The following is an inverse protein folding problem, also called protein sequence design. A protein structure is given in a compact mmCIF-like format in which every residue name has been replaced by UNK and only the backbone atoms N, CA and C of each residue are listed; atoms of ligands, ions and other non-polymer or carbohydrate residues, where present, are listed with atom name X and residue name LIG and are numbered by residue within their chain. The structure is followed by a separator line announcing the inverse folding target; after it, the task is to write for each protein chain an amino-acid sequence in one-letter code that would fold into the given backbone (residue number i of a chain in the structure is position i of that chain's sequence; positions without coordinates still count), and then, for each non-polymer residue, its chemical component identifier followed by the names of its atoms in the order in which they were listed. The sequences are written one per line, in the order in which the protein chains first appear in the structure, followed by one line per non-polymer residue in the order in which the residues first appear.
data_IF_633370714000
#
_entry.id   IF_633370714000
#
_cell.length_a   1.000
_cell.length_b   1.000
_cell.length_c   1.000
_cell.angle_alpha   90.00
_cell.angle_beta   90.00
_cell.angle_gamma   90.00
#
_symmetry.space_group_name_H-M   'P 1'
#
loop_
_entity.id
_entity.type
_entity.pdbx_description
1 polymer ?
#
# COMPACT_ATOMS: atom_id res chain seq x y z
N UNK A 1 21.42 0.18 2.50
CA UNK A 1 20.66 0.45 3.15
C UNK A 1 20.79 2.03 2.92
N UNK A 2 19.08 2.31 3.45
CA UNK A 2 19.31 4.20 3.41
C UNK A 2 17.92 4.12 4.34
N UNK A 3 18.42 5.90 4.94
CA UNK A 3 17.38 6.48 5.39
C UNK A 3 16.29 6.89 5.15
N UNK A 4 15.82 7.42 3.36
CA UNK A 4 15.30 8.14 2.88
C UNK A 4 14.14 7.64 2.98
N UNK A 5 12.99 8.84 3.05
CA UNK A 5 11.29 8.87 3.31
C UNK A 5 10.94 7.64 4.29
N UNK A 6 11.68 8.26 5.49
CA UNK A 6 11.57 7.17 6.82
C UNK A 6 10.82 7.76 7.89
N UNK A 7 10.50 8.76 7.65
CA UNK A 7 9.32 9.88 8.32
C UNK A 7 8.93 11.09 7.33
N UNK A 8 8.15 12.08 8.18
CA UNK A 8 7.64 13.30 7.04
C UNK A 8 6.71 12.70 6.06
N UNK A 9 6.47 13.64 5.41
CA UNK A 9 4.76 13.62 4.61
C UNK A 9 5.08 12.82 3.36
N UNK A 10 5.44 11.57 3.57
CA UNK A 10 5.67 11.06 2.27
C UNK A 10 4.96 9.59 2.18
N UNK A 11 5.54 8.85 1.57
CA UNK A 11 5.69 6.87 1.54
C UNK A 11 6.33 6.59 2.40
N UNK A 12 5.84 5.80 3.38
CA UNK A 12 6.81 5.02 4.73
C UNK A 12 7.51 3.94 3.68
N UNK A 13 7.84 3.53 4.63
CA UNK A 13 8.12 1.79 3.97
C UNK A 13 6.73 1.10 4.20
N UNK A 14 7.17 -0.06 3.18
CA UNK A 14 5.94 -1.11 2.63
C UNK A 14 6.01 -2.19 3.96
N UNK A 15 4.73 -2.49 4.71
CA UNK A 15 4.89 -3.33 5.53
C UNK A 15 4.35 -4.76 4.58
N UNK A 16 4.58 -6.28 4.68
CA UNK A 16 4.40 -7.16 4.49
C UNK A 16 4.46 -8.46 5.58
N UNK A 17 3.96 -9.52 5.17
CA UNK A 17 3.71 -10.62 6.05
C UNK A 17 5.38 -10.94 6.61
N UNK A 18 5.19 -11.19 8.02
CA UNK A 18 7.08 -11.73 8.48
C UNK A 18 7.08 -13.13 8.42
N UNK A 19 6.09 -13.88 7.86
CA UNK A 19 6.63 -15.50 7.00
C UNK A 19 6.25 -15.24 5.70
N UNK A 20 6.81 -14.02 4.91
CA UNK A 20 6.99 -13.93 3.22
C UNK A 20 7.47 -14.86 2.68
N UNK A 21 7.50 -15.31 2.14
CA UNK A 21 8.27 -16.79 1.42
C UNK A 21 8.38 -18.39 2.05
N UNK A 22 7.62 -18.43 3.53
CA UNK A 22 7.69 -19.91 3.61
C UNK A 22 6.12 -20.00 4.18
N UNK A 23 5.26 -19.00 4.26
CA UNK A 23 3.81 -19.49 5.14
C UNK A 23 3.45 -20.72 3.72
N UNK A 24 2.73 -21.54 4.63
CA UNK A 24 2.10 -22.40 3.88
C UNK A 24 0.85 -22.11 2.65
N UNK A 25 0.18 -20.84 3.23
CA UNK A 25 -1.10 -20.11 2.62
C UNK A 25 -0.73 -19.17 1.74
N UNK A 26 0.77 -18.83 1.44
CA UNK A 26 1.11 -17.78 0.78
C UNK A 26 0.73 -18.58 -0.76
N UNK A 27 -0.04 -17.25 -1.54
CA UNK A 27 -0.49 -17.43 -2.85
C UNK A 27 1.16 -17.04 -3.81
N UNK A 28 1.42 -15.57 -3.20
CA UNK A 28 2.83 -15.05 -4.18
C UNK A 28 3.06 -14.51 -3.11
N UNK A 29 5.08 -14.41 -3.01
CA UNK A 29 5.99 -14.06 -2.23
C UNK A 29 5.69 -12.42 -2.30
N UNK A 30 5.36 -12.06 -1.43
CA UNK A 30 5.30 -10.34 -1.54
C UNK A 30 6.14 -9.78 -1.48
N UNK A 31 7.48 -9.87 -0.97
CA UNK A 31 8.58 -9.10 -0.41
C UNK A 31 8.86 -8.74 -1.87
N UNK A 32 8.80 -9.53 -3.38
CA UNK A 32 9.33 -8.73 -4.54
C UNK A 32 8.28 -7.33 -4.77
N UNK A 33 6.96 -7.19 -4.62
CA UNK A 33 6.19 -6.61 -4.67
C UNK A 33 6.97 -5.25 -3.75
N UNK A 34 7.13 -5.50 -2.32
CA UNK A 34 7.52 -4.72 -1.60
C UNK A 34 8.54 -3.75 -2.13
N UNK A 35 9.47 -4.60 -2.72
CA UNK A 35 10.77 -3.88 -3.57
C UNK A 35 10.18 -3.48 -4.38
N UNK A 36 9.84 -3.28 -5.49
CA UNK A 36 9.33 -2.97 -6.70
C UNK A 36 8.19 -1.40 -5.91
N UNK A 37 7.18 -1.41 -5.07
CA UNK A 37 7.17 -0.18 -4.45
C UNK A 37 7.92 0.79 -3.79
N UNK A 38 9.05 -0.46 -3.37
CA UNK A 38 10.24 0.83 -2.25
C UNK A 38 10.91 1.67 -3.65
N UNK A 39 10.76 0.97 -4.88
CA UNK A 39 12.28 1.37 -5.58
C UNK A 39 11.55 2.76 -6.54
N UNK A 40 9.91 1.85 -6.81
CA UNK A 40 8.81 3.27 -7.75
C UNK A 40 8.65 4.53 -6.83
N UNK A 41 8.47 4.23 -5.21
CA UNK A 41 8.19 5.66 -4.38
C UNK A 41 9.37 6.39 -3.81
N UNK A 42 10.72 6.15 -4.29
CA UNK A 42 11.87 6.46 -3.58
C UNK A 42 12.33 7.51 -4.15
N UNK A 43 12.39 8.80 -4.01
CA UNK A 43 12.82 9.92 -4.72
C UNK A 43 11.77 10.52 -5.59
N UNK A 44 10.84 9.81 -5.83
CA UNK A 44 9.79 10.34 -6.87
C UNK A 44 9.25 11.99 -6.47
N UNK A 45 9.85 13.08 -7.14
CA UNK A 45 9.45 14.11 -6.27
C UNK A 45 7.70 13.98 -6.56
N UNK A 46 6.70 13.31 -6.87
CA UNK A 46 5.53 14.09 -6.48
C UNK A 46 4.75 13.30 -5.05
N UNK A 47 5.92 12.30 -4.75
CA UNK A 47 5.70 11.39 -3.05
C UNK A 47 6.58 11.89 -2.29
N UNK A 48 7.57 13.15 -2.60
CA UNK A 48 8.36 13.44 -1.48
C UNK A 48 7.49 14.75 -0.66
N UNK A 49 5.95 15.21 -1.14
CA UNK A 49 5.60 15.93 -0.50
C UNK A 49 4.21 15.98 -0.19
N UNK A 50 3.50 14.66 0.29
CA UNK A 50 2.03 14.24 0.70
C UNK A 50 1.64 15.16 1.70
N UNK A 51 0.08 15.45 1.34
CA UNK A 51 -0.50 16.07 2.83
C UNK A 51 -0.17 15.83 4.12
N UNK A 52 -0.11 14.03 4.43
CA UNK A 52 0.48 13.48 5.46
C UNK A 52 1.08 12.09 4.97
N UNK A 53 1.73 11.35 6.25
CA UNK A 53 2.28 10.22 6.49
C UNK A 53 1.45 9.29 5.63
N UNK A 54 2.19 8.32 4.77
CA UNK A 54 1.17 7.59 4.11
C UNK A 54 1.81 5.88 4.06
N UNK A 55 1.26 4.90 4.28
CA UNK A 55 1.68 3.82 4.59
C UNK A 55 1.07 3.02 3.42
N UNK A 56 1.93 1.74 3.04
CA UNK A 56 1.31 0.62 2.07
C UNK A 56 1.82 -0.90 2.65
N UNK A 57 0.70 -1.68 2.35
CA UNK A 57 0.88 -2.74 3.00
C UNK A 57 0.47 -4.20 1.82
N UNK A 58 1.78 -4.87 1.83
CA UNK A 58 0.92 -6.11 1.08
C UNK A 58 0.73 -7.27 1.50
N UNK A 59 0.00 -8.47 1.32
CA UNK A 59 -0.34 -9.19 2.28
C UNK A 59 -0.47 -10.04 0.64
N UNK A 60 0.55 -11.25 0.90
CA UNK A 60 0.52 -12.25 -0.26
C UNK A 60 0.24 -13.61 0.18
N UNK A 61 -0.16 -13.68 1.34
CA UNK A 61 -0.83 -15.15 2.31
C UNK A 61 -2.77 -14.99 1.82
N UNK A 62 -3.44 -15.94 2.31
CA UNK A 62 -4.39 -16.31 2.36
C UNK A 62 -4.96 -15.13 3.62
N UNK A 63 -4.95 -15.83 5.27
CA UNK A 63 -4.69 -15.03 6.05
C UNK A 63 -3.57 -13.18 6.05
N UNK A 64 -4.45 -12.55 6.82
CA UNK A 64 -4.00 -10.93 6.29
C UNK A 64 -3.12 -10.90 7.85
N UNK A 65 -2.28 -11.09 7.86
CA UNK A 65 -0.78 -11.18 8.84
C UNK A 65 -0.05 -9.72 8.41
N UNK A 66 -0.36 -9.15 7.55
CA UNK A 66 0.35 -7.50 7.51
C UNK A 66 -0.21 -6.44 7.64
N UNK A 67 -1.39 -6.90 8.05
CA UNK A 67 -2.86 -5.88 8.31
C UNK A 67 -3.43 -4.91 7.68
N UNK A 68 -3.65 -5.24 6.28
CA UNK A 68 -3.85 -4.68 5.08
C UNK A 68 -4.38 -3.77 5.78
N UNK A 69 -5.82 -3.77 5.99
CA UNK A 69 -7.09 -2.79 6.28
C UNK A 69 -6.57 -1.72 7.19
N UNK A 70 -5.67 -1.51 7.64
CA UNK A 70 -4.99 -0.25 8.83
C UNK A 70 -4.51 0.57 7.92
N UNK A 71 -3.85 0.04 6.94
CA UNK A 71 -2.94 1.15 5.85
C UNK A 71 -4.28 2.07 5.13
N UNK A 72 -2.87 3.24 4.42
CA UNK A 72 -3.56 3.65 3.52
C UNK A 72 -3.55 3.29 2.35
N UNK A 73 -3.00 2.47 1.83
CA UNK A 73 -2.85 1.50 1.03
C UNK A 73 -3.17 -0.33 1.81
N UNK A 74 -3.36 -1.07 1.30
CA UNK A 74 -4.05 -2.23 1.84
C UNK A 74 -3.95 -2.74 0.33
N UNK A 75 -2.79 -3.80 -0.09
CA UNK A 75 -2.92 -5.01 -1.40
C UNK A 75 -3.07 -6.41 -0.74
N UNK A 76 -4.10 -7.02 -1.06
CA UNK A 76 -4.19 -8.43 -0.87
C UNK A 76 -4.17 -8.87 -1.85
N UNK A 77 -3.24 -10.33 -2.51
CA UNK A 77 -2.63 -10.86 -3.30
C UNK A 77 -3.99 -12.17 -3.49
N UNK A 78 -4.46 -11.81 -4.95
CA UNK A 78 -5.89 -12.83 -5.33
C UNK A 78 -5.52 -13.03 -6.57
N UNK A 79 -5.88 -14.60 -6.81
CA UNK A 79 -5.88 -15.41 -8.04
C UNK A 79 -6.86 -15.20 -9.02
N UNK A 80 -7.02 -14.55 -10.02
CA UNK A 80 -8.14 -14.76 -10.95
C UNK A 80 -8.15 -16.27 -11.89
N UNK A 81 -8.79 -16.90 -12.46
CA UNK A 81 -8.52 -17.82 -13.28
C UNK A 81 -8.02 -17.75 -14.37
N UNK A 82 -8.39 -16.30 -15.11
CA UNK A 82 -8.05 -16.18 -17.00
C UNK A 82 -7.39 -15.01 -16.84
N UNK A 83 -7.03 -13.76 -15.70
CA UNK A 83 -6.10 -12.97 -15.69
C UNK A 83 -4.61 -13.17 -14.84
N UNK A 84 -5.22 -14.25 -13.93
CA UNK A 84 -3.88 -14.89 -13.19
C UNK A 84 -3.41 -13.86 -11.70
N UNK A 85 -2.81 -13.29 -11.14
CA UNK A 85 -2.21 -13.06 -10.29
C UNK A 85 -2.81 -11.05 -10.17
N UNK A 86 -3.24 -10.72 -8.94
CA UNK A 86 -3.64 -9.22 -9.00
C UNK A 86 -3.74 -9.39 -7.43
N UNK A 87 -4.25 -7.60 -7.23
CA UNK A 87 -4.59 -7.62 -6.08
C UNK A 87 -6.08 -7.09 -5.59
N UNK A 88 -6.49 -7.28 -4.58
CA UNK A 88 -7.30 -6.82 -4.28
C UNK A 88 -6.69 -5.10 -3.20
N UNK A 89 -7.11 -4.23 -3.62
CA UNK A 89 -7.27 -3.21 -2.99
C UNK A 89 -7.87 -2.01 -2.35
N UNK A 90 -7.24 -2.21 -1.24
CA UNK A 90 -8.14 -0.97 -0.12
C UNK A 90 -7.47 0.22 0.31
N UNK A 91 -8.55 1.20 0.34
CA UNK A 91 -8.00 2.49 0.96
C UNK A 91 -8.48 3.30 2.26
N UNK A 92 -7.53 4.07 2.86
CA UNK A 92 -7.92 4.79 3.46
C UNK A 92 -7.81 4.76 4.87
N UNK A 93 -7.14 3.01 5.35
CA UNK A 93 -7.20 2.78 6.67
C UNK A 93 -5.74 3.56 7.52
N UNK A 94 -6.32 3.47 8.80
CA UNK A 94 -5.42 4.00 10.03
C UNK A 94 -6.11 3.51 10.95
N UNK A 95 -5.05 4.04 11.96
CA UNK A 95 -5.01 3.29 14.02
C UNK A 95 -4.64 5.03 14.12
N UNK A 96 -4.79 5.73 13.72
CA UNK A 96 -4.65 7.18 14.07
C UNK A 96 -5.92 7.20 15.40
N UNK A 97 -6.05 9.11 15.70
CA UNK A 97 -6.99 9.00 16.75
C UNK A 97 -8.35 8.68 16.20
N UNK A 98 -8.57 8.73 15.17
CA UNK A 98 -10.13 7.79 14.64
C UNK A 98 -9.64 6.66 14.01
N UNK A 99 -9.65 5.18 13.95
CA UNK A 99 -9.42 4.63 13.84
C UNK A 99 -10.40 3.85 12.80
N UNK A 100 -9.95 4.08 11.40
CA UNK A 100 -10.88 3.22 10.10
C UNK A 100 -9.98 2.11 9.49
N UNK A 101 -10.79 1.21 9.17
CA UNK A 101 -10.19 -0.09 8.22
C UNK A 101 -10.78 0.93 6.49
N UNK A 102 -9.87 0.32 6.13
CA UNK A 102 -9.85 0.82 4.81
C UNK A 102 -10.79 0.16 3.94
N UNK A 103 -11.10 0.86 2.75
CA UNK A 103 -12.26 0.33 1.99
C UNK A 103 -11.93 -0.06 0.81
N UNK A 104 -12.20 -1.43 0.08
CA UNK A 104 -12.66 -1.87 -0.67
C UNK A 104 -12.54 -1.10 -2.01
N UNK A 105 -12.11 -0.47 -2.82
CA UNK A 105 -12.47 0.33 -3.96
C UNK A 105 -11.75 -0.63 -5.56
N UNK A 106 -11.01 -2.13 -5.36
CA UNK A 106 -11.14 -2.49 -5.89
C UNK A 106 -10.65 -4.26 -5.75
N UNK A 107 -11.60 -5.24 -6.12
CA UNK A 107 -11.59 -6.32 -6.00
C UNK A 107 -10.31 -7.20 -6.66
N UNK A 108 -10.25 -6.75 -7.96
CA UNK A 108 -9.44 -6.92 -8.88
C UNK A 108 -8.48 -6.16 -9.76
N UNK A 109 -7.51 -6.08 -9.15
CA UNK A 109 -6.33 -5.74 -10.29
C UNK A 109 -5.66 -6.38 -10.59
N UNK A 110 -5.26 -6.38 -11.88
CA UNK A 110 -4.35 -7.53 -12.43
C UNK A 110 -2.68 -6.68 -12.26
N UNK A 111 -1.52 -7.58 -11.66
CA UNK A 111 -0.63 -7.22 -11.37
C UNK A 111 0.35 -6.12 -12.32
N UNK A 112 0.24 -6.46 -13.88
CA UNK A 112 0.77 -5.15 -14.29
C UNK A 112 0.10 -4.03 -14.30
N UNK A 113 -1.11 -3.60 -13.90
CA UNK A 113 -1.07 -2.67 -13.32
C UNK A 113 -1.26 -1.55 -12.09
N UNK A 114 -0.27 -2.47 -11.52
CA UNK A 114 -0.41 -2.20 -9.87
C UNK A 114 0.40 -0.25 -9.72
N UNK A 115 1.91 -0.60 -10.44
CA UNK A 115 2.10 1.16 -10.13
C UNK A 115 1.64 1.85 -10.65
N UNK A 116 0.90 1.70 -11.79
CA UNK A 116 0.16 2.61 -12.47
C UNK A 116 -1.45 3.28 -11.59
N UNK A 117 -1.55 1.89 -10.80
CA UNK A 117 -2.90 2.36 -9.78
C UNK A 117 -2.86 3.16 -8.71
N UNK A 118 -1.34 2.45 -8.10
CA UNK A 118 -0.85 3.18 -6.65
C UNK A 118 -0.94 5.04 -7.61
N UNK A 119 -0.36 5.20 -8.53
CA UNK A 119 0.17 6.23 -9.13
C UNK A 119 -1.29 7.14 -8.66
N UNK A 120 -2.32 6.75 -9.53
CA UNK A 120 -3.44 7.39 -9.39
C UNK A 120 -4.39 7.58 -8.07
N UNK A 121 -3.95 6.78 -7.25
CA UNK A 121 -4.17 6.66 -5.78
C UNK A 121 -3.51 7.89 -5.17
N UNK A 122 -2.14 7.67 -5.27
CA UNK A 122 -1.73 8.83 -4.15
C UNK A 122 -1.57 10.51 -5.11
N UNK A 123 -1.84 10.18 -6.46
CA UNK A 123 -2.31 11.32 -7.22
C UNK A 123 -3.51 12.00 -6.66
N UNK A 124 -4.59 11.51 -6.65
CA UNK A 124 -5.69 11.86 -5.89
C UNK A 124 -5.87 12.51 -4.23
N UNK A 125 -4.75 11.66 -3.58
CA UNK A 125 -4.57 12.12 -2.20
C UNK A 125 -3.71 13.17 -2.30
N UNK A 126 -2.35 13.51 -2.97
CA UNK A 126 -1.51 14.49 -3.11
C UNK A 126 -2.63 15.76 -3.76
N UNK A 127 -3.30 15.50 -4.27
CA UNK A 127 -4.20 17.16 -4.98
C UNK A 127 -5.03 17.67 -4.17
N UNK A 128 -6.28 16.29 -3.36
CA UNK A 128 -7.51 16.92 -2.95
C UNK A 128 -7.12 16.69 -0.98
N UNK A 129 -5.91 16.06 -0.98
CA UNK A 129 -5.65 16.05 0.75
C UNK A 129 -5.74 17.04 1.40
N UNK A 130 -6.33 16.74 2.83
CA UNK A 130 -5.98 18.63 3.57
C UNK A 130 -4.67 18.99 3.92
N UNK A 131 -4.15 20.25 4.11
CA UNK A 131 -3.55 20.42 4.24
C UNK A 131 -3.19 21.83 5.56
N UNK A 132 -4.57 22.09 5.84
CA UNK A 132 -4.94 23.22 6.51
C UNK A 132 -5.22 22.48 8.14
N UNK A 133 -5.21 21.32 8.24
CA UNK A 133 -5.30 20.97 10.08
C UNK A 133 -4.49 19.45 10.10
N UNK A 134 -3.27 19.02 10.00
CA UNK A 134 -2.42 18.15 10.39
C UNK A 134 -3.25 17.15 11.20
N UNK A 135 -4.35 17.10 11.72
CA UNK A 135 -5.12 16.28 12.22
C UNK A 135 -6.28 15.20 11.66
N UNK A 136 -6.13 16.10 10.43
CA UNK A 136 -7.28 15.68 9.36
C UNK A 136 -7.42 15.88 8.15
N UNK A 137 -5.85 15.54 8.07
CA UNK A 137 -5.03 15.57 6.45
C UNK A 137 -4.62 14.32 6.13
#
# INVERSE_FOLDING_TARGET
MHATQTSGNCVRNTTTDHFSGVAADELVDPRVTCELIRQWSTGHPEFAFLPRKFKIAVNGAREDRAATGVHDIGLQAVQDAAQGLGYRVQVGGGLGRTPMVGEIIREFLPARHLLTYLDAILRVYNRYGRRDNKYKA
#
